data_IF_980434769173
#
_entry.id   IF_980434769173
#
_cell.length_a   1.000
_cell.length_b   1.000
_cell.length_c   1.000
_cell.angle_alpha   90.00
_cell.angle_beta   90.00
_cell.angle_gamma   90.00
#
_symmetry.space_group_name_H-M   'P 1'
#
loop_
_entity.id
_entity.type
_entity.pdbx_description
1 polymer ?
#
# COMPACT_ATOMS: atom_id res chain seq x y z
N UNK A 1 -0.30 -8.95 53.93
CA UNK A 1 1.01 -8.15 53.28
C UNK A 1 1.35 -9.37 51.75
N UNK A 2 1.60 -10.59 52.05
CA UNK A 2 2.49 -11.21 50.66
C UNK A 2 0.96 -11.30 49.38
N UNK A 3 0.05 -11.17 49.57
CA UNK A 3 -1.02 -11.65 48.43
C UNK A 3 -1.32 -9.88 47.38
N UNK A 4 -1.04 -9.18 48.11
CA UNK A 4 -1.04 -7.71 47.53
C UNK A 4 0.52 -7.15 46.75
N UNK A 5 1.82 -7.50 47.34
CA UNK A 5 3.02 -7.38 46.45
C UNK A 5 3.21 -8.72 45.47
N UNK A 6 2.58 -10.01 45.17
CA UNK A 6 1.94 -10.69 44.31
C UNK A 6 1.34 -9.86 42.98
N UNK A 7 -0.12 -9.27 43.17
CA UNK A 7 -0.64 -8.80 42.72
C UNK A 7 -0.06 -7.44 41.70
N UNK A 8 0.75 -6.83 42.87
CA UNK A 8 1.57 -5.45 41.83
C UNK A 8 2.65 -6.68 40.80
N UNK A 9 3.03 -7.06 41.21
CA UNK A 9 4.35 -7.77 40.30
C UNK A 9 3.70 -8.48 39.36
N UNK A 10 2.61 -9.42 38.96
CA UNK A 10 1.71 -9.55 38.31
C UNK A 10 1.22 -8.40 36.87
N UNK A 11 0.88 -6.79 37.62
CA UNK A 11 0.83 -5.81 37.21
C UNK A 11 1.75 -5.29 36.42
N UNK A 12 2.64 -5.15 37.10
CA UNK A 12 4.23 -4.50 36.37
C UNK A 12 4.78 -5.63 35.51
N UNK A 13 4.76 -7.00 35.75
CA UNK A 13 5.01 -8.02 34.68
C UNK A 13 4.63 -7.59 32.98
N UNK A 14 2.79 -7.72 33.67
CA UNK A 14 2.05 -7.77 32.22
C UNK A 14 2.36 -6.41 31.68
N UNK A 15 2.53 -5.34 32.37
CA UNK A 15 2.94 -4.08 31.59
C UNK A 15 3.93 -4.16 31.26
N UNK A 16 5.24 -4.80 31.46
CA UNK A 16 6.64 -4.52 30.79
C UNK A 16 6.93 -5.80 29.92
N UNK A 17 5.83 -6.69 29.54
CA UNK A 17 5.68 -7.78 28.43
C UNK A 17 5.15 -6.90 27.17
N UNK A 18 3.94 -6.01 27.55
CA UNK A 18 3.39 -5.27 26.71
C UNK A 18 4.02 -4.26 26.24
N UNK A 19 4.91 -3.95 27.10
CA UNK A 19 6.00 -2.73 26.19
C UNK A 19 7.33 -3.13 26.17
N UNK A 20 7.38 -4.33 26.25
CA UNK A 20 7.79 -5.11 25.35
C UNK A 20 7.87 -5.59 24.07
N UNK A 21 6.55 -6.10 24.02
CA UNK A 21 5.60 -6.67 23.10
C UNK A 21 5.37 -5.63 21.93
N UNK A 22 5.22 -4.03 22.53
CA UNK A 22 5.27 -2.96 21.25
C UNK A 22 6.66 -2.56 21.11
N UNK A 23 7.49 -2.61 21.74
CA UNK A 23 9.07 -2.16 21.05
C UNK A 23 9.48 -3.60 20.40
N UNK A 24 9.38 -4.65 20.41
CA UNK A 24 9.73 -5.77 19.62
C UNK A 24 8.68 -5.76 18.18
N UNK A 25 7.32 -5.25 18.27
CA UNK A 25 7.05 -4.76 16.85
C UNK A 25 7.44 -3.68 16.71
N UNK A 26 7.90 -2.77 16.80
CA UNK A 26 8.26 -1.29 16.06
C UNK A 26 9.63 -1.31 15.53
N UNK A 27 10.59 -2.13 15.66
CA UNK A 27 11.96 -1.84 14.75
C UNK A 27 12.02 -3.48 13.77
N UNK A 28 11.25 -4.10 13.63
CA UNK A 28 11.65 -5.20 12.63
C UNK A 28 11.58 -4.70 11.33
N UNK A 29 13.42 -4.41 11.28
CA UNK A 29 13.52 -4.39 9.67
C UNK A 29 14.39 -5.40 8.88
N UNK A 30 13.97 -6.03 9.76
CA UNK A 30 14.54 -7.84 9.24
C UNK A 30 14.19 -7.95 7.49
N UNK A 31 15.11 -8.05 6.72
CA UNK A 31 14.79 -8.06 5.50
C UNK A 31 15.46 -6.76 4.18
N UNK A 32 14.97 -5.40 5.00
CA UNK A 32 15.44 -4.43 3.92
C UNK A 32 16.93 -3.97 3.97
N UNK A 33 16.78 -4.08 2.82
CA UNK A 33 18.17 -3.01 3.00
C UNK A 33 18.05 -1.84 2.29
N UNK A 34 19.23 -1.62 3.31
CA UNK A 34 19.54 0.02 2.55
C UNK A 34 20.35 0.67 2.16
N UNK A 35 21.09 1.07 1.27
CA UNK A 35 22.30 1.42 1.12
C UNK A 35 22.22 2.58 0.75
N UNK A 36 23.37 3.70 1.37
CA UNK A 36 23.57 5.11 1.15
C UNK A 36 24.48 4.97 0.43
N UNK A 37 24.70 5.54 -1.06
CA UNK A 37 25.29 5.60 -1.98
C UNK A 37 27.20 6.65 -1.96
N UNK A 38 28.04 6.34 -1.76
CA UNK A 38 28.85 7.18 -1.46
C UNK A 38 28.98 7.46 0.13
N UNK A 39 28.44 6.90 1.09
CA UNK A 39 28.56 6.83 2.54
C UNK A 39 29.79 6.36 2.99
N UNK A 40 31.07 7.07 3.81
CA UNK A 40 32.73 6.10 4.08
C UNK A 40 32.35 4.59 4.56
N UNK A 41 32.98 3.64 4.47
CA UNK A 41 32.95 2.55 4.93
C UNK A 41 33.11 2.87 6.54
N UNK A 42 32.77 1.10 6.74
CA UNK A 42 31.81 1.17 8.14
C UNK A 42 31.21 2.22 8.54
N UNK A 43 30.99 3.23 7.79
CA UNK A 43 29.68 4.35 8.28
C UNK A 43 27.96 3.43 8.09
N UNK A 44 27.14 4.35 9.36
CA UNK A 44 25.78 4.11 9.34
C UNK A 44 25.01 4.85 9.76
N UNK A 45 23.48 4.87 9.48
CA UNK A 45 22.97 5.87 10.24
C UNK A 45 21.70 5.52 10.26
N UNK A 46 20.74 6.22 11.39
CA UNK A 46 19.22 6.03 11.18
C UNK A 46 19.08 7.25 10.68
N UNK A 47 17.45 6.99 9.24
CA UNK A 47 17.23 8.45 9.37
C UNK A 47 15.86 8.78 10.21
N UNK A 48 15.83 10.29 10.67
CA UNK A 48 15.09 10.54 11.06
C UNK A 48 14.06 11.10 11.49
N UNK A 49 13.47 10.90 10.11
CA UNK A 49 12.00 10.65 9.58
C UNK A 49 11.41 9.24 9.72
N UNK A 50 12.21 7.78 9.40
CA UNK A 50 11.70 7.43 9.24
C UNK A 50 12.16 5.95 10.02
N UNK A 51 13.19 6.28 10.62
CA UNK A 51 13.67 5.39 11.56
C UNK A 51 14.19 4.10 10.76
N UNK A 52 14.73 4.61 9.23
CA UNK A 52 15.38 3.31 8.36
C UNK A 52 16.67 3.33 8.92
N UNK A 53 17.32 2.23 9.24
CA UNK A 53 18.47 1.92 9.42
C UNK A 53 19.79 1.93 7.65
N UNK A 54 20.37 3.02 7.08
CA UNK A 54 21.16 2.74 5.87
C UNK A 54 22.80 2.64 6.52
N UNK A 55 22.99 1.69 5.50
CA UNK A 55 24.83 1.38 5.86
C UNK A 55 25.18 1.95 4.64
N UNK A 56 26.77 2.26 4.41
CA UNK A 56 27.63 2.27 3.02
C UNK A 56 27.42 1.40 2.23
N UNK A 57 26.99 1.73 0.98
CA UNK A 57 27.49 0.69 0.01
C UNK A 57 28.90 0.24 -0.46
N UNK A 58 29.90 0.78 0.55
CA UNK A 58 31.43 0.77 0.23
C UNK A 58 31.96 -0.72 -0.25
N UNK A 59 30.94 -1.92 0.40
CA UNK A 59 31.06 -3.28 0.41
C UNK A 59 30.96 -3.84 -0.99
N UNK A 60 29.96 -3.28 -1.61
CA UNK A 60 29.21 -3.63 -3.11
C UNK A 60 29.43 -3.29 -3.90
N UNK A 61 30.81 -2.15 -3.95
CA UNK A 61 31.18 -1.84 -5.42
C UNK A 61 32.56 -2.08 -5.25
N UNK A 62 33.44 -2.76 -6.75
CA UNK A 62 34.53 -3.40 -6.59
C UNK A 62 35.07 -2.18 -7.45
N UNK A 63 34.59 -1.53 -8.31
CA UNK A 63 35.32 -0.96 -9.47
C UNK A 63 34.33 0.30 -9.80
N UNK A 64 34.41 0.95 -11.25
CA UNK A 64 33.24 2.13 -11.60
C UNK A 64 34.74 2.33 -13.09
N UNK A 65 34.42 2.40 -13.86
CA UNK A 65 34.36 2.68 -15.64
C UNK A 65 33.98 4.37 -15.52
N UNK A 66 34.28 5.28 -15.55
CA UNK A 66 33.84 6.18 -15.76
C UNK A 66 34.08 6.80 -16.94
N UNK A 67 32.37 6.67 -17.38
CA UNK A 67 32.06 6.88 -18.91
C UNK A 67 31.08 7.85 -18.31
N UNK A 68 31.19 9.11 -18.41
CA UNK A 68 30.30 10.13 -17.52
C UNK A 68 29.73 10.49 -16.40
N UNK A 69 29.09 11.03 -15.30
CA UNK A 69 28.73 11.19 -14.19
C UNK A 69 27.64 10.86 -13.89
N UNK A 70 27.12 9.30 -13.99
CA UNK A 70 25.64 9.40 -13.23
C UNK A 70 26.19 8.96 -11.93
N UNK A 71 25.24 9.46 -11.20
CA UNK A 71 24.92 9.24 -9.45
C UNK A 71 23.71 8.47 -9.32
N UNK A 72 23.53 7.95 -8.14
CA UNK A 72 22.54 6.91 -6.84
C UNK A 72 23.01 7.58 -5.81
N UNK A 73 21.81 7.84 -5.17
CA UNK A 73 22.26 8.27 -3.76
C UNK A 73 21.51 7.35 -2.71
N UNK A 74 20.88 6.71 -2.86
CA UNK A 74 20.16 4.95 -1.81
C UNK A 74 19.54 3.90 -2.73
N UNK A 75 19.65 3.04 -3.01
CA UNK A 75 19.36 1.88 -2.67
C UNK A 75 18.51 1.25 -1.73
N UNK A 76 16.85 1.29 -2.09
CA UNK A 76 16.40 0.67 -1.07
C UNK A 76 15.63 -0.66 -1.69
N UNK A 77 16.46 -1.98 -1.03
CA UNK A 77 15.47 -2.78 -1.79
C UNK A 77 14.21 -3.19 -0.40
N UNK A 78 12.87 -3.68 -0.76
CA UNK A 78 11.77 -4.31 0.08
C UNK A 78 11.20 -5.41 -0.06
N UNK A 79 11.66 -6.70 0.54
CA UNK A 79 10.70 -8.18 0.63
C UNK A 79 9.34 -7.96 0.60
N UNK A 80 8.54 -8.07 -0.72
CA UNK A 80 7.37 -8.22 -0.93
C UNK A 80 7.12 -9.65 -0.31
N UNK A 81 5.84 -9.90 -0.23
CA UNK A 81 5.07 -11.06 -0.26
C UNK A 81 4.34 -11.94 -1.97
N UNK A 82 5.21 -12.89 -2.27
CA UNK A 82 4.81 -13.69 -4.05
C UNK A 82 3.74 -13.34 -3.96
N UNK A 83 2.48 -13.64 -3.68
CA UNK A 83 1.79 -13.85 -3.68
C UNK A 83 0.85 -11.97 -3.94
N UNK A 84 1.32 -11.15 -3.65
CA UNK A 84 0.65 -9.93 -3.75
C UNK A 84 0.28 -9.26 -5.25
N UNK A 85 2.10 -9.14 -5.91
CA UNK A 85 1.95 -8.34 -7.02
C UNK A 85 2.41 -9.94 -8.39
N UNK A 86 1.77 -10.60 -8.43
CA UNK A 86 1.70 -11.76 -9.29
C UNK A 86 2.38 -11.15 -10.97
N UNK A 87 3.40 -11.40 -11.53
CA UNK A 87 4.16 -10.88 -12.62
C UNK A 87 3.17 -11.46 -14.09
N UNK A 88 2.57 -10.69 -14.76
CA UNK A 88 1.52 -11.14 -16.06
C UNK A 88 2.11 -12.05 -16.56
N UNK A 89 4.21 -12.02 -16.92
CA UNK A 89 4.81 -12.62 -17.39
C UNK A 89 6.45 -12.49 -17.20
N UNK A 90 6.88 -13.91 -16.95
CA UNK A 90 8.09 -14.03 -16.31
C UNK A 90 9.39 -12.93 -16.92
N UNK A 91 9.43 -11.79 -18.02
CA UNK A 91 9.93 -10.80 -18.41
C UNK A 91 9.35 -9.79 -17.82
N UNK A 92 7.74 -8.93 -17.20
CA UNK A 92 7.42 -8.13 -17.02
C UNK A 92 7.76 -8.18 -15.74
N UNK A 93 8.33 -6.24 -15.32
CA UNK A 93 7.63 -6.03 -14.11
C UNK A 93 7.03 -4.67 -13.82
N UNK A 94 6.69 -4.79 -12.72
CA UNK A 94 5.46 -3.67 -12.38
C UNK A 94 6.35 -2.53 -11.66
N UNK A 95 6.24 -1.21 -12.67
CA UNK A 95 6.75 0.22 -12.24
C UNK A 95 5.58 0.75 -11.55
N UNK A 96 5.56 1.24 -9.95
CA UNK A 96 4.53 2.01 -9.50
C UNK A 96 4.25 3.37 -10.48
N UNK A 97 2.92 3.36 -10.47
CA UNK A 97 2.39 4.70 -11.46
C UNK A 97 1.66 5.74 -10.60
N UNK A 98 0.87 5.20 -9.54
CA UNK A 98 1.03 5.86 -8.04
C UNK A 98 0.48 5.03 -7.18
N UNK A 99 0.48 5.21 -6.04
CA UNK A 99 -0.33 4.62 -4.66
C UNK A 99 -0.71 5.83 -3.57
N UNK A 100 -2.11 5.74 -4.08
CA UNK A 100 -2.62 6.58 -2.90
C UNK A 100 -3.53 6.51 -1.84
N UNK A 101 -3.02 7.20 -0.89
CA UNK A 101 -4.40 6.90 0.12
C UNK A 101 -5.39 8.02 0.00
N UNK A 102 -6.58 7.15 -0.61
CA UNK A 102 -7.78 8.19 -1.02
C UNK A 102 -8.26 9.13 0.37
N UNK A 103 -8.21 8.25 1.21
CA UNK A 103 -9.30 8.85 2.04
C UNK A 103 -8.69 9.80 3.51
N UNK A 104 -7.42 9.79 3.12
CA UNK A 104 -6.23 10.65 3.99
C UNK A 104 -6.98 11.75 4.89
N UNK A 105 -7.23 12.03 6.16
CA UNK A 105 -7.62 13.08 7.12
C UNK A 105 -6.67 13.86 7.56
N UNK A 106 -5.25 13.57 7.39
CA UNK A 106 -3.98 13.75 7.69
C UNK A 106 -3.47 15.08 6.50
N UNK A 107 -3.52 14.03 5.29
CA UNK A 107 -2.78 14.89 4.19
C UNK A 107 -1.34 14.35 4.60
N UNK A 108 -0.92 13.41 4.81
CA UNK A 108 0.31 13.08 5.21
C UNK A 108 0.72 11.80 4.50
N UNK A 109 2.11 11.89 4.29
CA UNK A 109 2.37 10.33 3.42
C UNK A 109 2.61 9.79 4.61
N UNK A 110 2.26 8.29 4.17
CA UNK A 110 2.78 6.92 5.03
C UNK A 110 3.87 6.01 4.15
N UNK A 111 4.56 5.45 5.26
CA UNK A 111 5.21 4.39 4.38
C UNK A 111 5.96 3.88 5.82
N UNK A 112 7.12 3.19 6.32
CA UNK A 112 7.73 2.75 7.38
C UNK A 112 7.32 3.66 8.38
N UNK A 113 6.79 3.34 9.52
CA UNK A 113 6.66 1.87 10.35
C UNK A 113 5.16 1.58 9.98
N UNK A 114 4.55 2.32 8.99
CA UNK A 114 3.14 2.40 9.23
C UNK A 114 2.74 1.25 8.39
N UNK A 115 3.45 1.34 6.98
CA UNK A 115 3.52 0.01 6.43
C UNK A 115 4.86 -1.09 6.10
N UNK A 116 4.23 -2.21 6.23
CA UNK A 116 5.43 -3.08 6.73
C UNK A 116 6.52 -3.40 5.54
N UNK A 117 5.89 -3.13 4.13
CA UNK A 117 6.39 -3.42 2.94
C UNK A 117 7.08 -2.13 2.54
N UNK A 118 7.58 -1.35 3.24
CA UNK A 118 7.95 0.27 3.41
C UNK A 118 7.49 1.17 2.12
N UNK A 119 6.02 0.73 1.69
CA UNK A 119 5.62 1.13 0.17
C UNK A 119 4.92 2.69 0.86
N UNK A 120 5.23 3.39 -0.07
CA UNK A 120 4.89 4.84 -0.02
C UNK A 120 3.27 5.19 -0.15
N UNK A 121 2.43 5.84 0.41
CA UNK A 121 0.97 6.26 0.14
C UNK A 121 1.13 7.29 0.71
N UNK A 122 0.64 8.13 -1.07
CA UNK A 122 0.68 9.26 -1.36
C UNK A 122 -1.02 9.79 -0.89
N UNK A 123 -1.72 10.79 0.08
CA UNK A 123 -2.74 11.54 0.41
C UNK A 123 -3.15 11.86 -1.31
N UNK A 124 -4.67 11.72 -1.65
CA UNK A 124 -5.47 11.99 -2.69
C UNK A 124 -6.42 12.15 -2.63
N UNK A 125 -7.00 13.57 -2.73
CA UNK A 125 -7.80 14.31 -3.13
C UNK A 125 -8.62 14.79 -3.92
N UNK A 126 -10.20 14.78 -4.30
CA UNK A 126 -11.20 15.45 -5.13
C UNK A 126 -12.21 15.89 -4.73
N UNK A 127 -12.64 16.71 -5.48
CA UNK A 127 -14.15 17.13 -5.29
C UNK A 127 -15.27 16.18 -5.39
N UNK A 128 -16.57 16.99 -4.76
CA UNK A 128 -17.66 15.79 -4.81
C UNK A 128 -18.08 14.50 -4.19
N UNK A 129 -16.59 14.15 -3.15
CA UNK A 129 -16.21 13.30 -1.89
C UNK A 129 -16.62 13.52 -0.24
N UNK A 130 -17.11 12.55 0.26
CA UNK A 130 -17.50 12.77 1.95
C UNK A 130 -15.68 11.98 2.11
N UNK A 131 -15.49 12.11 3.51
CA UNK A 131 -14.62 11.31 3.96
C UNK A 131 -15.22 10.53 5.13
N UNK A 132 -15.04 9.24 5.28
CA UNK A 132 -15.55 8.38 6.29
C UNK A 132 -14.01 7.83 6.91
N UNK A 133 -14.52 7.81 7.92
CA UNK A 133 -12.88 7.12 8.64
C UNK A 133 -13.79 6.54 10.35
N UNK A 134 -12.71 5.30 10.59
CA UNK A 134 -12.70 4.56 11.49
C UNK A 134 -11.68 4.74 12.51
N UNK A 135 -11.70 4.06 13.72
CA UNK A 135 -9.96 4.40 14.51
C UNK A 135 -10.29 2.16 14.64
N UNK A 136 -8.79 1.88 14.16
CA UNK A 136 -8.11 0.35 13.65
C UNK A 136 -6.99 0.32 13.92
N UNK A 137 -6.39 -0.69 14.39
CA UNK A 137 -5.26 -0.89 14.64
C UNK A 137 -4.35 -2.03 13.58
N UNK A 138 -3.27 -2.18 13.02
CA UNK A 138 -3.04 -3.63 12.11
C UNK A 138 -3.57 -4.59 12.60
N UNK A 139 -3.17 -4.83 14.39
CA UNK A 139 -3.34 -6.01 14.95
C UNK A 139 -5.04 -6.45 14.69
N UNK A 140 -5.41 -5.47 14.27
CA UNK A 140 -7.19 -5.73 14.83
C UNK A 140 -7.50 -5.94 13.19
N UNK A 141 -7.15 -6.30 12.06
CA UNK A 141 -7.50 -6.22 10.42
C UNK A 141 -6.85 -7.18 10.17
N UNK A 142 -7.84 -8.30 9.70
CA UNK A 142 -7.91 -9.19 8.95
C UNK A 142 -7.27 -9.04 7.66
N UNK A 143 -5.94 -9.48 7.54
CA UNK A 143 -5.00 -8.54 6.23
C UNK A 143 -5.00 -9.52 5.32
N UNK A 144 -5.15 -9.42 3.99
CA UNK A 144 -4.78 -10.23 3.09
C UNK A 144 -3.15 -10.34 2.20
N UNK A 145 -3.03 -10.73 1.41
CA UNK A 145 -1.24 -10.41 0.89
C UNK A 145 -0.56 -9.44 1.04
N UNK A 146 -1.49 -8.19 0.39
CA UNK A 146 -0.75 -7.29 -0.09
C UNK A 146 -0.48 -6.35 1.57
N UNK A 147 -1.26 -6.79 2.41
CA UNK A 147 -0.68 -6.17 3.38
C UNK A 147 -1.07 -4.77 4.24
N UNK A 148 -2.00 -3.93 3.25
CA UNK A 148 -2.19 -2.02 3.04
C UNK A 148 -2.54 -1.46 4.75
N UNK A 149 -1.61 -0.93 5.17
CA UNK A 149 -1.48 -0.49 6.60
C UNK A 149 -2.75 0.25 6.99
N UNK A 150 -2.93 -0.11 8.64
CA UNK A 150 -4.34 0.27 9.10
C UNK A 150 -4.47 1.68 8.60
N UNK A 151 -3.69 2.57 9.23
CA UNK A 151 -3.69 3.85 8.89
C UNK A 151 -4.28 4.26 7.59
N UNK A 152 -4.33 3.56 6.59
CA UNK A 152 -4.51 4.37 5.30
C UNK A 152 -6.01 3.27 5.49
N UNK A 153 -6.26 2.16 5.31
CA UNK A 153 -7.63 1.35 5.77
C UNK A 153 -8.19 2.07 6.77
N UNK A 154 -7.78 2.88 7.43
CA UNK A 154 -8.76 3.25 8.55
C UNK A 154 -10.01 4.45 8.26
N UNK A 155 -9.68 5.04 6.56
CA UNK A 155 -10.42 6.16 6.24
C UNK A 155 -10.42 5.60 4.67
N UNK A 156 -11.95 6.21 4.27
CA UNK A 156 -12.53 6.18 3.08
C UNK A 156 -13.04 6.93 2.38
N UNK A 157 -13.43 7.45 1.27
CA UNK A 157 -14.01 8.36 0.92
C UNK A 157 -15.42 7.50 0.06
N UNK A 158 -16.57 8.22 0.16
CA UNK A 158 -18.03 8.40 -0.33
C UNK A 158 -18.37 8.99 -1.07
N UNK A 159 -19.49 9.32 -2.32
CA UNK A 159 -20.30 10.18 -2.80
C UNK A 159 -20.71 10.97 -1.75
N UNK A 160 -20.86 12.46 -2.24
CA UNK A 160 -21.21 12.96 -1.42
C UNK A 160 -23.06 12.53 -1.75
N UNK A 161 -23.47 12.89 -3.18
CA UNK A 161 -24.81 12.45 -3.47
C UNK A 161 -24.82 10.87 -3.32
N UNK A 162 -25.16 10.52 -2.32
CA UNK A 162 -25.87 8.52 -2.34
C UNK A 162 -26.36 7.64 -2.93
N UNK A 163 -26.61 8.26 -4.31
CA UNK A 163 -27.24 7.61 -5.66
C UNK A 163 -26.31 7.83 -7.17
N UNK A 164 -25.12 8.90 -6.87
CA UNK A 164 -23.81 8.94 -8.10
C UNK A 164 -23.16 7.66 -7.25
N UNK A 165 -22.24 7.82 -8.74
CA UNK A 165 -21.42 6.79 -8.68
C UNK A 165 -19.87 7.39 -8.09
N UNK A 166 -19.14 6.97 -7.36
CA UNK A 166 -17.62 7.17 -7.30
C UNK A 166 -16.85 6.94 -8.27
N UNK A 167 -15.87 8.42 -8.38
CA UNK A 167 -15.06 8.21 -9.97
C UNK A 167 -13.75 9.12 -9.87
N UNK A 168 -12.80 8.34 -10.25
CA UNK A 168 -11.54 8.53 -10.50
C UNK A 168 -11.02 8.15 -11.29
N UNK A 169 -9.92 9.06 -12.11
CA UNK A 169 -9.23 8.26 -13.36
C UNK A 169 -7.83 8.74 -13.21
N UNK A 170 -7.08 7.89 -14.61
CA UNK A 170 -6.01 7.88 -14.73
C UNK A 170 -5.56 8.37 -16.75
N UNK A 171 -4.87 9.35 -17.16
CA UNK A 171 -4.30 9.23 -18.64
C UNK A 171 -2.57 8.70 -18.44
N UNK A 172 -3.11 8.15 -19.90
CA UNK A 172 -1.68 7.26 -20.30
C UNK A 172 -1.06 8.53 -20.90
N UNK A 173 0.33 7.77 -20.90
CA UNK A 173 1.08 8.69 -21.98
C UNK A 173 0.66 8.25 -23.38
N UNK A 174 0.91 6.82 -24.16
CA UNK A 174 0.44 6.81 -24.96
C UNK A 174 -0.86 5.25 -24.93
N UNK A 175 -1.36 4.95 -26.23
CA UNK A 175 -1.93 3.88 -25.90
C UNK A 175 -1.60 2.52 -26.04
N UNK A 176 -0.34 2.29 -26.37
CA UNK A 176 0.59 0.85 -25.73
C UNK A 176 0.81 1.01 -24.29
N UNK A 177 0.69 1.70 -23.63
CA UNK A 177 1.06 1.51 -22.21
C UNK A 177 -0.15 0.54 -21.70
N UNK A 178 0.57 -0.18 -20.69
CA UNK A 178 -0.50 -1.48 -19.53
C UNK A 178 -0.26 -1.07 -18.48
N UNK A 179 -1.47 -1.28 -17.78
CA UNK A 179 -1.51 -1.20 -16.45
C UNK A 179 -1.97 -2.28 -15.71
N UNK A 180 -1.45 -2.41 -14.61
CA UNK A 180 -2.57 -3.34 -13.15
C UNK A 180 -3.03 -2.11 -12.09
N UNK A 181 -4.31 -2.50 -11.93
CA UNK A 181 -5.07 -1.79 -10.71
C UNK A 181 -5.08 -2.14 -9.79
N UNK A 182 -5.19 -1.93 -8.53
CA UNK A 182 -5.28 -2.57 -7.27
C UNK A 182 -6.34 -1.56 -6.13
N UNK A 183 -7.34 -1.93 -5.71
CA UNK A 183 -8.54 -1.21 -5.11
C UNK A 183 -8.65 -1.98 -4.00
N UNK A 184 -8.16 -1.45 -2.69
CA UNK A 184 -8.38 -1.66 -1.16
C UNK A 184 -9.46 -0.97 -0.65
N UNK A 185 -10.21 -2.32 0.34
CA UNK A 185 -11.63 -1.95 0.74
C UNK A 185 -11.50 -2.38 2.27
N UNK A 186 -11.87 -1.77 2.91
CA UNK A 186 -12.33 -1.94 4.28
C UNK A 186 -13.64 -1.09 4.72
N UNK A 187 -14.61 -1.56 5.14
CA UNK A 187 -15.64 -0.99 5.68
C UNK A 187 -15.69 -0.76 6.72
N UNK A 188 -15.72 0.91 6.97
CA UNK A 188 -15.20 1.77 7.86
C UNK A 188 -16.67 2.03 8.70
N UNK A 189 -18.08 2.21 8.31
CA UNK A 189 -18.93 2.09 9.46
C UNK A 189 -19.59 0.68 9.44
N UNK A 190 -19.69 0.98 10.57
CA UNK A 190 -20.34 -0.65 11.22
C UNK A 190 -21.75 -0.48 10.96
N UNK A 191 -21.92 -0.99 9.83
CA UNK A 191 -23.42 -1.24 9.33
C UNK A 191 -24.58 -2.40 10.42
N UNK A 192 -25.76 -1.50 10.59
CA UNK A 192 -26.59 -2.60 11.09
C UNK A 192 -26.80 -3.83 10.60
N UNK A 193 -27.53 -5.03 10.73
CA UNK A 193 -28.01 -6.20 10.32
C UNK A 193 -29.00 -6.16 8.84
N UNK A 194 -29.39 -4.80 9.11
CA UNK A 194 -30.55 -4.68 7.48
C UNK A 194 -29.75 -3.56 6.89
N UNK A 195 -28.79 -3.58 7.16
CA UNK A 195 -27.90 -2.29 6.07
C UNK A 195 -26.20 -2.54 5.19
N UNK A 196 -26.32 -2.55 4.18
CA UNK A 196 -25.44 -3.19 3.64
C UNK A 196 -25.09 -2.40 2.58
N UNK A 197 -23.33 -2.20 1.96
CA UNK A 197 -22.74 -1.40 1.17
C UNK A 197 -22.74 -3.13 0.45
N UNK A 198 -23.25 -2.57 -1.02
CA UNK A 198 -22.12 -3.33 -1.93
C UNK A 198 -22.21 -2.77 -3.46
N UNK A 199 -21.23 -2.62 -4.10
CA UNK A 199 -21.01 -1.59 -5.61
C UNK A 199 -20.39 -2.77 -6.31
N UNK A 200 -20.65 -2.40 -7.51
CA UNK A 200 -19.74 -2.91 -8.64
C UNK A 200 -18.50 -1.78 -8.82
N UNK A 201 -17.71 -2.21 -9.83
CA UNK A 201 -16.62 -1.51 -9.99
C UNK A 201 -16.01 -1.92 -11.43
N UNK A 202 -16.12 -0.53 -12.13
CA UNK A 202 -15.78 -0.70 -14.16
C UNK A 202 -14.53 0.54 -13.94
N UNK A 203 -14.11 -0.40 -14.86
CA UNK A 203 -12.75 0.68 -16.03
C UNK A 203 -13.02 0.70 -16.80
N UNK A 204 -13.04 1.95 -17.08
CA UNK A 204 -13.92 2.24 -18.92
C UNK A 204 -15.34 1.73 -18.80
N UNK A 205 -15.91 1.44 -18.53
CA UNK A 205 -17.36 0.82 -18.30
C UNK A 205 -17.18 -1.14 -18.69
N UNK A 206 -16.17 -1.59 -18.08
CA UNK A 206 -15.76 -2.57 -18.13
C UNK A 206 -15.83 -3.39 -17.25
N UNK A 207 -16.28 -4.36 -16.59
CA UNK A 207 -15.96 -4.82 -15.07
C UNK A 207 -14.59 -5.38 -14.52
N UNK A 208 -13.80 -4.83 -14.07
CA UNK A 208 -12.60 -4.72 -13.45
C UNK A 208 -12.22 -6.50 -13.63
N UNK A 209 -13.63 -7.11 -12.51
CA UNK A 209 -13.58 -8.55 -12.13
C UNK A 209 -15.19 -8.61 -12.30
N UNK A 210 -15.68 -10.29 -12.60
CA UNK A 210 -17.34 -10.25 -12.57
C UNK A 210 -18.17 -10.40 -11.03
N UNK A 211 -17.73 -10.00 -10.25
CA UNK A 211 -18.44 -10.04 -8.71
C UNK A 211 -18.63 -8.69 -8.09
N UNK A 212 -19.34 -8.42 -7.46
CA UNK A 212 -19.78 -7.66 -6.56
C UNK A 212 -19.21 -7.54 -5.46
N UNK A 213 -18.76 -6.26 -5.28
CA UNK A 213 -18.01 -5.97 -3.94
C UNK A 213 -18.50 -5.55 -3.05
N UNK A 214 -18.75 -6.23 -1.88
CA UNK A 214 -19.24 -6.26 -0.59
C UNK A 214 -18.24 -6.15 0.86
N UNK A 215 -17.81 -4.90 0.67
CA UNK A 215 -16.78 -4.27 1.74
C UNK A 215 -17.48 -5.09 3.06
N UNK A 216 -16.27 -5.63 4.24
CA UNK A 216 -16.65 -6.20 5.65
C UNK A 216 -15.82 -5.32 6.56
N UNK A 217 -16.66 -4.89 7.78
CA UNK A 217 -15.82 -4.34 9.04
C UNK A 217 -14.64 -5.12 9.34
N UNK A 218 -13.14 -4.33 9.25
CA UNK A 218 -12.22 -4.99 9.92
C UNK A 218 -11.41 -6.46 9.14
N UNK A 219 -11.98 -6.09 7.59
CA UNK A 219 -11.46 -7.28 6.60
C UNK A 219 -10.68 -6.49 5.71
N UNK A 220 -10.04 -6.72 4.96
CA UNK A 220 -8.50 -6.10 3.91
C UNK A 220 -9.36 -7.04 2.78
N UNK A 221 -10.51 -6.19 2.11
CA UNK A 221 -10.99 -6.83 0.46
C UNK A 221 -9.62 -6.20 -0.53
N UNK A 222 -8.96 -7.15 -1.64
CA UNK A 222 -8.56 -6.38 -2.82
C UNK A 222 -9.23 -6.32 -3.83
N UNK A 223 -9.27 -5.65 -4.56
CA UNK A 223 -9.82 -6.26 -5.91
C UNK A 223 -9.09 -5.80 -7.20
N UNK A 224 -8.76 -6.45 -8.08
CA UNK A 224 -7.55 -5.81 -9.02
C UNK A 224 -7.97 -6.42 -9.89
N UNK A 225 -7.14 -5.70 -11.23
CA UNK A 225 -7.27 -6.70 -12.56
C UNK A 225 -6.54 -7.57 -12.85
N UNK A 226 -7.04 -8.64 -13.29
CA UNK A 226 -6.22 -10.09 -14.01
C UNK A 226 -5.59 -10.03 -14.85
N UNK A 227 -6.13 -8.86 -16.23
CA UNK A 227 -5.33 -9.00 -16.88
C UNK A 227 -4.79 -7.30 -17.00
N UNK A 228 -3.50 -7.10 -18.12
CA UNK A 228 -3.35 -5.55 -18.25
C UNK A 228 -4.24 -4.71 -18.76
N UNK A 229 -4.79 -3.66 -18.19
CA UNK A 229 -5.42 -2.49 -18.75
C UNK A 229 -4.82 -1.83 -19.78
N UNK A 230 -5.42 -1.78 -21.02
CA UNK A 230 -4.22 -1.23 -22.24
C UNK A 230 -5.67 -0.75 -23.03
N UNK A 231 -4.55 -0.23 -24.18
CA UNK A 231 -5.56 0.41 -25.40
C UNK A 231 -6.19 1.86 -26.01
N UNK A 232 -6.76 2.05 -24.42
CA UNK A 232 -6.76 3.65 -23.70
C UNK A 232 -5.92 4.74 -23.46
N UNK A 233 -6.49 6.04 -23.85
CA UNK A 233 -5.69 7.14 -23.24
C UNK A 233 -6.18 7.30 -21.98
N UNK A 234 -7.43 7.62 -21.51
CA UNK A 234 -8.12 7.79 -20.47
C UNK A 234 -8.70 6.32 -19.46
N UNK A 235 -8.48 6.24 -18.37
CA UNK A 235 -9.12 4.85 -17.56
C UNK A 235 -9.91 5.77 -16.51
N UNK A 236 -11.26 5.60 -16.80
CA UNK A 236 -11.94 5.96 -16.20
C UNK A 236 -12.50 5.02 -14.97
N UNK A 237 -12.40 4.76 -13.83
CA UNK A 237 -13.12 4.07 -12.48
C UNK A 237 -14.28 4.48 -12.37
N UNK A 238 -15.03 3.82 -12.21
CA UNK A 238 -16.46 4.03 -11.72
C UNK A 238 -16.95 2.71 -10.64
N UNK A 239 -17.00 3.10 -9.09
CA UNK A 239 -17.66 2.44 -8.45
C UNK A 239 -19.41 2.67 -8.50
N UNK A 240 -20.08 1.72 -8.61
CA UNK A 240 -21.84 2.04 -8.64
C UNK A 240 -22.47 1.51 -7.32
N UNK A 241 -22.92 1.68 -6.99
CA UNK A 241 -23.95 1.06 -5.67
C UNK A 241 -25.03 0.42 -6.65
N UNK A 242 -25.61 -0.62 -5.47
CA UNK A 242 -26.63 -1.74 -6.13
C UNK A 242 -27.43 -1.07 -5.77
N UNK A 243 -28.87 -1.87 -6.57
CA UNK A 243 -30.34 -1.83 -5.91
C UNK A 243 -30.23 -1.89 -4.87
N UNK A 244 -29.80 -3.05 -4.28
CA UNK A 244 -29.87 -3.79 -2.73
C UNK A 244 -29.27 -3.19 -1.78
N UNK A 245 -28.45 -2.01 -2.23
CA UNK A 245 -27.50 -1.46 -0.99
C UNK A 245 -28.26 -0.29 -0.16
N UNK A 246 -28.25 -0.49 0.48
CA UNK A 246 -28.55 0.86 1.91
C UNK A 246 -27.67 1.97 1.55
N UNK A 247 -26.39 1.11 1.72
CA UNK A 247 -24.84 2.91 1.54
C UNK A 247 -24.48 3.22 -0.04
N UNK A 248 -23.75 4.10 0.03
CA UNK A 248 -23.30 4.13 -1.22
C UNK A 248 -21.80 3.52 -1.47
N UNK A 249 -21.10 3.45 -2.26
CA UNK A 249 -19.68 2.78 -2.53
C UNK A 249 -18.68 3.43 -1.62
N UNK A 250 -17.75 2.70 -1.56
CA UNK A 250 -16.53 3.15 -0.66
C UNK A 250 -15.20 2.84 -1.17
N UNK A 251 -13.76 3.34 -1.19
CA UNK A 251 -12.92 3.43 -1.95
C UNK A 251 -11.71 3.61 -0.41
N UNK A 252 -10.47 3.42 -0.17
CA UNK A 252 -10.18 3.43 1.15
C UNK A 252 -8.47 3.67 0.34
N UNK A 253 -8.10 2.99 -0.70
CA UNK A 253 -6.46 3.05 -1.16
C UNK A 253 -6.98 2.72 -2.81
N UNK A 254 -5.88 2.74 -3.40
CA UNK A 254 -5.93 2.33 -4.72
C UNK A 254 -4.45 2.54 -5.23
N UNK A 255 -3.75 1.82 -5.97
CA UNK A 255 -2.35 1.32 -6.21
C UNK A 255 -2.46 1.01 -7.75
N UNK A 256 -1.72 1.80 -8.59
CA UNK A 256 -1.56 1.63 -10.07
C UNK A 256 -0.19 1.15 -10.48
N UNK A 257 0.12 0.36 -10.78
CA UNK A 257 1.50 -0.35 -11.80
C UNK A 257 1.51 0.00 -13.30
N UNK A 258 2.51 0.63 -13.91
CA UNK A 258 2.77 0.62 -15.18
C UNK A 258 3.39 -1.14 -15.36
N UNK A 259 3.44 -1.78 -16.67
CA UNK A 259 3.41 -2.55 -17.03
C UNK A 259 5.60 -2.11 -17.76
N UNK A 260 6.16 -2.92 -17.62
CA UNK A 260 7.47 -2.68 -18.37
C UNK A 260 7.87 -3.88 -18.53
N UNK A 261 8.59 -3.89 -19.93
CA UNK A 261 9.36 -5.30 -20.31
C UNK A 261 10.72 -4.77 -20.73
N UNK A 262 11.76 -5.56 -19.72
CA UNK A 262 12.68 -5.67 -20.40
C UNK A 262 13.50 -6.47 -21.25
N UNK A 263 12.59 -6.32 -22.59
CA UNK A 263 13.15 -7.06 -23.69
C UNK A 263 14.63 -7.24 -24.24
N UNK A 264 15.61 -6.28 -23.42
CA UNK A 264 16.93 -6.42 -23.51
C UNK A 264 17.98 -7.33 -23.04
N UNK A 265 19.22 -7.64 -23.23
CA UNK A 265 19.79 -8.77 -22.61
C UNK A 265 20.60 -8.03 -21.49
N UNK A 266 20.69 -8.56 -19.87
CA UNK A 266 21.08 -8.39 -18.76
C UNK A 266 22.32 -7.67 -19.51
N UNK A 267 23.25 -6.93 -18.51
CA UNK A 267 24.67 -6.01 -19.08
C UNK A 267 25.58 -7.19 -18.87
N UNK A 268 26.27 -7.68 -20.39
CA UNK A 268 27.56 -8.47 -20.13
C UNK A 268 27.43 -8.99 -18.93
N UNK A 269 27.95 -10.18 -18.70
CA UNK A 269 28.13 -10.83 -17.55
C UNK A 269 30.08 -10.63 -17.32
N UNK A 270 30.50 -10.05 -17.64
CA UNK A 270 32.09 -10.21 -18.29
C UNK A 270 32.51 -8.64 -17.93
N UNK A 271 31.87 -7.99 -16.97
CA UNK A 271 32.87 -6.84 -16.57
C UNK A 271 33.69 -6.88 -14.94
#
# INVERSE_FOLDING_TARGET
MMGIFLHFLSVFLAVLTILVLIQAQQDDQSGFVSLDCGLPEHSNYSALKTGINYTSDAKFIDTGVRNGTPFISAIELRPLNNQAYIPYSAKSVLSSFFRFDIGSITNLEYRYKDDAYDRIWFPYQWNEMKQLSTSINNDDLVQNEYEPPAIVLSTAVTPVNVSAPLQLEWVADNLDEQFFAYFHFNEVEKLAENETRAFNVTVNGNSLYGGLVVPAYRVVNTLYSITPLTGAKRYAISLSKTENSTHPPILNAIEVYKVKDFSQSETKQDD
#
